data_IF_911801426517
#
_entry.id   IF_911801426517
#
_cell.length_a   1.000
_cell.length_b   1.000
_cell.length_c   1.000
_cell.angle_alpha   90.00
_cell.angle_beta   90.00
_cell.angle_gamma   90.00
#
_symmetry.space_group_name_H-M   'P 1'
#
loop_
_entity.id
_entity.type
_entity.pdbx_description
1 polymer ?
#
# COMPACT_ATOMS: atom_id res chain seq x y z
N UNK A 1 7.83 -20.28 -14.67
CA UNK A 1 8.11 -20.89 -13.43
C UNK A 1 8.41 -19.46 -12.45
N UNK A 2 7.22 -19.67 -11.87
CA UNK A 2 7.14 -18.56 -10.40
C UNK A 2 6.91 -19.57 -9.32
N UNK A 3 8.39 -19.40 -8.58
CA UNK A 3 8.75 -19.04 -7.48
C UNK A 3 8.19 -18.18 -6.68
N UNK A 4 7.83 -18.19 -4.93
CA UNK A 4 7.37 -16.96 -3.71
C UNK A 4 8.10 -17.87 -2.72
N UNK A 5 9.05 -16.56 -2.38
CA UNK A 5 9.22 -16.74 -0.94
C UNK A 5 8.88 -15.46 0.18
N UNK A 6 8.82 -16.09 1.34
CA UNK A 6 8.47 -15.06 2.04
C UNK A 6 9.69 -14.62 3.18
N UNK A 7 9.70 -13.94 2.88
CA UNK A 7 11.02 -12.73 4.01
C UNK A 7 10.33 -12.24 5.34
N UNK A 8 10.93 -11.64 6.17
CA UNK A 8 11.28 -11.11 7.17
C UNK A 8 10.07 -9.53 7.01
N UNK A 9 9.52 -8.70 7.80
CA UNK A 9 9.04 -7.84 7.51
C UNK A 9 7.93 -7.69 6.69
N UNK A 10 6.99 -8.93 6.89
CA UNK A 10 6.31 -9.08 5.97
C UNK A 10 6.27 -8.86 4.63
N UNK A 11 7.38 -9.48 3.62
CA UNK A 11 8.27 -9.05 2.78
C UNK A 11 8.19 -10.67 1.83
N UNK A 12 7.89 -10.49 0.53
CA UNK A 12 7.72 -11.61 -0.18
C UNK A 12 8.53 -10.96 -1.28
N UNK A 13 9.50 -12.24 -1.78
CA UNK A 13 10.36 -12.06 -3.16
C UNK A 13 9.72 -13.41 -4.44
N UNK A 14 9.45 -12.80 -5.08
CA UNK A 14 9.09 -13.71 -6.29
C UNK A 14 10.21 -13.78 -7.43
N UNK A 15 10.56 -14.71 -7.62
CA UNK A 15 11.48 -15.72 -8.38
C UNK A 15 10.85 -16.22 -9.58
N UNK A 16 10.75 -15.23 -10.72
CA UNK A 16 10.17 -15.67 -11.96
C UNK A 16 10.71 -15.56 -13.55
N UNK A 17 10.46 -16.54 -14.53
CA UNK A 17 10.38 -16.46 -16.08
C UNK A 17 9.35 -16.15 -16.35
N UNK A 18 9.23 -14.94 -17.16
CA UNK A 18 8.11 -14.90 -18.87
C UNK A 18 9.00 -15.67 -19.61
N UNK A 19 8.00 -16.61 -19.81
CA UNK A 19 8.15 -17.57 -21.11
C UNK A 19 8.86 -16.48 -23.00
N UNK A 20 10.07 -17.28 -23.25
CA UNK A 20 10.23 -16.32 -24.18
C UNK A 20 9.51 -15.94 -25.81
N UNK A 21 8.48 -16.98 -25.98
CA UNK A 21 7.08 -16.84 -26.51
C UNK A 21 6.66 -15.26 -26.46
N UNK A 22 6.11 -15.05 -25.22
CA UNK A 22 5.58 -13.95 -24.28
C UNK A 22 6.34 -13.00 -24.36
N UNK A 23 7.70 -13.17 -24.17
CA UNK A 23 8.55 -11.89 -24.12
C UNK A 23 9.19 -11.55 -25.53
N UNK A 24 9.11 -12.18 -26.43
CA UNK A 24 9.09 -11.64 -28.09
C UNK A 24 8.74 -10.89 -28.46
N UNK A 25 7.03 -11.42 -28.02
CA UNK A 25 5.93 -10.85 -28.46
C UNK A 25 6.08 -8.96 -28.56
N UNK A 26 6.62 -8.76 -27.02
CA UNK A 26 6.81 -7.18 -26.58
C UNK A 26 8.02 -6.69 -27.50
N UNK A 27 8.84 -7.34 -28.84
CA UNK A 27 9.95 -6.85 -29.29
C UNK A 27 9.40 -5.62 -30.31
N UNK A 28 8.21 -5.88 -31.01
CA UNK A 28 7.80 -4.83 -31.72
C UNK A 28 7.56 -3.25 -31.21
N UNK A 29 6.60 -3.59 -29.95
CA UNK A 29 6.26 -2.78 -28.84
C UNK A 29 7.73 -1.75 -28.50
N UNK A 30 8.25 -2.54 -28.17
CA UNK A 30 10.05 -1.80 -27.63
C UNK A 30 10.53 -0.91 -28.44
N UNK A 31 10.89 -1.70 -30.26
CA UNK A 31 11.16 -0.75 -31.38
C UNK A 31 10.45 0.28 -31.28
N UNK A 32 9.02 0.07 -31.76
CA UNK A 32 8.50 1.69 -31.85
C UNK A 32 8.75 2.52 -30.77
N UNK A 33 8.76 2.12 -29.26
CA UNK A 33 8.52 2.77 -28.63
C UNK A 33 10.21 3.36 -28.37
N UNK A 34 11.23 3.10 -29.01
CA UNK A 34 12.88 3.52 -28.66
C UNK A 34 12.75 4.34 -30.17
N UNK A 35 12.08 4.21 -30.95
CA UNK A 35 12.26 4.90 -32.15
C UNK A 35 11.84 6.02 -32.23
N UNK A 36 10.28 6.03 -31.53
CA UNK A 36 9.65 7.28 -30.91
C UNK A 36 10.98 8.57 -30.19
N UNK A 37 10.92 8.08 -29.15
CA UNK A 37 11.92 8.90 -28.43
C UNK A 37 13.66 9.32 -28.90
N UNK A 38 14.11 8.42 -29.81
CA UNK A 38 15.41 8.36 -30.01
C UNK A 38 15.51 8.97 -31.61
N UNK A 39 16.23 10.24 -31.62
CA UNK A 39 16.65 11.21 -32.87
C UNK A 39 17.65 10.05 -33.52
N UNK A 40 17.22 9.91 -34.24
CA UNK A 40 18.19 9.24 -36.14
C UNK A 40 18.38 10.19 -37.07
N UNK A 41 19.85 10.40 -36.96
CA UNK A 41 20.37 11.44 -38.38
C UNK A 41 19.83 10.59 -39.69
N UNK A 42 18.98 11.63 -40.27
CA UNK A 42 18.62 11.55 -41.69
C UNK A 42 17.09 10.64 -41.44
N UNK A 43 16.51 10.28 -40.16
CA UNK A 43 15.38 9.80 -40.22
C UNK A 43 14.44 10.95 -39.34
N UNK A 44 12.87 11.28 -39.68
CA UNK A 44 11.97 11.42 -39.17
C UNK A 44 11.70 10.42 -37.56
N UNK A 45 11.71 11.04 -36.01
CA UNK A 45 11.73 9.84 -35.06
C UNK A 45 10.00 9.32 -35.58
N UNK A 46 9.96 8.13 -34.67
CA UNK A 46 9.60 7.01 -35.10
C UNK A 46 9.29 6.56 -37.01
N UNK A 47 10.22 6.99 -37.64
CA UNK A 47 10.37 6.61 -38.89
C UNK A 47 11.63 5.85 -39.76
N UNK A 48 12.91 5.48 -38.77
CA UNK A 48 13.85 4.89 -38.84
C UNK A 48 13.09 3.31 -39.12
N UNK A 49 14.37 2.73 -40.35
CA UNK A 49 14.09 1.45 -40.16
C UNK A 49 14.67 0.58 -39.25
N UNK A 50 13.97 -0.73 -38.55
CA UNK A 50 14.72 -1.60 -37.25
C UNK A 50 16.36 -1.50 -37.65
N UNK A 51 16.58 -1.91 -38.41
CA UNK A 51 18.25 -2.43 -38.58
C UNK A 51 19.07 -1.02 -38.67
N UNK A 52 18.29 0.08 -38.87
CA UNK A 52 19.54 1.45 -38.30
C UNK A 52 19.38 1.68 -36.68
N UNK A 53 17.67 1.22 -36.43
CA UNK A 53 17.86 1.46 -35.24
C UNK A 53 18.53 1.08 -33.79
N UNK A 54 18.89 -0.53 -34.27
CA UNK A 54 19.42 -1.58 -33.73
C UNK A 54 20.86 -1.09 -33.88
N UNK A 55 21.49 -0.69 -34.80
CA UNK A 55 22.76 -0.36 -35.01
C UNK A 55 23.02 0.90 -34.53
N UNK A 56 22.54 1.73 -33.94
CA UNK A 56 22.45 2.93 -33.35
C UNK A 56 21.85 2.82 -31.52
N UNK A 57 20.82 2.14 -31.39
CA UNK A 57 20.87 1.94 -29.46
C UNK A 57 21.32 0.75 -29.37
N UNK A 58 21.68 -0.09 -30.01
CA UNK A 58 22.53 -1.93 -29.30
C UNK A 58 21.18 -2.25 -29.27
N UNK A 59 21.09 -3.91 -29.51
CA UNK A 59 19.96 -4.41 -29.26
C UNK A 59 19.75 -4.86 -27.98
N UNK A 60 20.63 -4.65 -26.84
CA UNK A 60 20.39 -4.50 -25.19
C UNK A 60 19.56 -3.22 -25.04
N UNK A 61 19.50 -2.21 -25.35
CA UNK A 61 18.76 -0.97 -25.01
C UNK A 61 17.31 -1.70 -25.57
N UNK A 62 16.78 -2.44 -26.94
CA UNK A 62 15.99 -2.93 -27.19
C UNK A 62 15.38 -4.07 -26.29
N UNK A 63 16.20 -5.25 -25.79
CA UNK A 63 16.02 -6.22 -24.80
C UNK A 63 15.56 -5.71 -23.54
N UNK A 64 15.77 -4.44 -23.22
CA UNK A 64 15.87 -3.99 -21.98
C UNK A 64 14.43 -3.62 -22.12
N UNK A 65 14.09 -2.97 -22.53
CA UNK A 65 12.62 -2.07 -23.22
C UNK A 65 11.61 -3.33 -23.29
N UNK A 66 12.35 -3.98 -24.15
CA UNK A 66 11.03 -5.36 -23.55
C UNK A 66 11.11 -5.95 -22.56
N UNK A 67 11.95 -6.02 -21.96
CA UNK A 67 11.58 -6.46 -20.17
C UNK A 67 10.88 -5.76 -19.29
N UNK A 68 10.75 -4.28 -19.65
CA UNK A 68 9.98 -3.11 -18.98
C UNK A 68 8.45 -3.26 -19.35
N UNK A 69 8.26 -3.75 -20.77
CA UNK A 69 6.90 -3.87 -21.40
C UNK A 69 6.49 -4.87 -20.44
N UNK A 70 6.75 -6.06 -21.12
CA UNK A 70 7.33 -7.49 -20.35
C UNK A 70 6.45 -7.71 -18.91
N UNK A 71 7.07 -7.31 -17.88
CA UNK A 71 6.98 -7.04 -16.75
C UNK A 71 6.05 -6.22 -16.89
N UNK A 72 5.32 -4.78 -16.94
CA UNK A 72 4.70 -4.37 -16.93
C UNK A 72 3.38 -4.83 -17.02
N UNK A 73 3.20 -6.09 -18.18
CA UNK A 73 1.66 -6.46 -18.50
C UNK A 73 1.81 -7.81 -17.55
N UNK A 74 2.79 -8.56 -17.17
CA UNK A 74 2.72 -9.88 -16.89
C UNK A 74 2.68 -9.59 -15.37
N UNK A 75 3.03 -8.90 -14.77
CA UNK A 75 3.60 -8.92 -12.85
C UNK A 75 2.26 -8.65 -12.38
N UNK A 76 1.12 -7.86 -12.91
CA UNK A 76 -0.16 -7.62 -12.54
C UNK A 76 -0.76 -8.97 -12.43
N UNK A 77 -0.68 -9.75 -13.44
CA UNK A 77 -1.41 -11.23 -13.70
C UNK A 77 -0.90 -12.00 -12.57
N UNK A 78 0.16 -11.89 -12.31
CA UNK A 78 1.17 -13.04 -11.37
C UNK A 78 0.45 -12.59 -9.66
N UNK A 79 0.33 -11.48 -9.54
CA UNK A 79 -0.07 -10.64 -8.36
C UNK A 79 -1.43 -11.25 -8.14
N UNK A 80 -2.20 -11.02 -8.93
CA UNK A 80 -3.66 -11.66 -8.79
C UNK A 80 -3.97 -13.08 -8.68
N UNK A 81 -2.83 -14.10 -10.07
CA UNK A 81 -3.04 -15.79 -9.92
C UNK A 81 -2.78 -15.69 -8.52
N UNK A 82 -1.88 -15.41 -8.03
CA UNK A 82 -1.71 -15.96 -6.11
C UNK A 82 -1.87 -15.06 -5.46
N UNK A 83 -3.04 -14.40 -5.79
CA UNK A 83 -3.65 -13.46 -4.70
C UNK A 83 -2.82 -12.87 -3.51
N UNK A 84 -1.79 -12.29 -3.86
CA UNK A 84 -0.70 -11.18 -3.26
C UNK A 84 -1.44 -9.88 -3.00
N UNK A 85 -1.67 -9.80 -1.29
CA UNK A 85 -2.14 -8.68 -1.14
C UNK A 85 -0.91 -7.45 -1.14
N UNK A 86 -0.27 -7.16 -2.17
CA UNK A 86 0.68 -6.20 -2.18
C UNK A 86 1.02 -5.09 -1.61
N UNK A 87 1.43 -4.39 -1.47
CA UNK A 87 1.62 -3.37 -0.44
C UNK A 87 2.80 -2.21 -1.55
N UNK A 88 2.04 -1.05 -1.76
CA UNK A 88 2.84 -0.48 -2.52
C UNK A 88 3.67 -0.99 -4.22
N UNK A 89 4.76 -0.32 -4.56
CA UNK A 89 5.08 -0.85 -5.63
C UNK A 89 6.17 -2.17 -5.86
N UNK A 90 6.50 -2.76 -6.33
CA UNK A 90 7.64 -3.84 -6.25
C UNK A 90 8.91 -2.85 -6.62
N UNK A 91 10.00 -3.79 -6.12
CA UNK A 91 11.59 -3.51 -6.74
C UNK A 91 11.82 -5.00 -7.20
N UNK A 92 11.42 -4.64 -8.72
CA UNK A 92 11.93 -5.64 -9.59
C UNK A 92 13.20 -5.58 -10.07
N UNK A 93 13.99 -6.42 -10.31
CA UNK A 93 15.49 -6.41 -10.47
C UNK A 93 15.19 -7.80 -12.29
N UNK A 94 15.77 -7.32 -13.42
CA UNK A 94 15.99 -8.47 -14.48
C UNK A 94 17.14 -9.21 -13.99
N UNK A 95 17.14 -10.67 -14.40
CA UNK A 95 18.29 -11.44 -13.35
C UNK A 95 19.05 -11.89 -14.64
N UNK A 96 18.35 -12.31 -15.84
CA UNK A 96 18.63 -12.88 -17.11
C UNK A 96 18.13 -12.04 -18.15
N UNK A 97 18.66 -11.48 -19.26
CA UNK A 97 17.96 -11.47 -20.28
C UNK A 97 18.67 -11.93 -21.60
N UNK A 98 18.01 -12.43 -22.48
CA UNK A 98 18.96 -12.61 -23.72
C UNK A 98 18.06 -12.77 -25.05
N UNK A 99 18.08 -12.54 -26.27
CA UNK A 99 17.24 -12.71 -27.35
C UNK A 99 16.63 -14.47 -27.31
N UNK A 100 15.73 -14.62 -28.06
CA UNK A 100 14.79 -15.64 -27.75
C UNK A 100 14.59 -16.60 -26.60
N UNK A 101 15.49 -16.28 -25.25
CA UNK A 101 15.20 -16.65 -24.26
C UNK A 101 14.11 -15.99 -23.31
N UNK A 102 13.70 -17.02 -22.35
CA UNK A 102 12.68 -16.25 -21.23
C UNK A 102 13.50 -15.45 -20.66
N UNK A 103 12.91 -14.64 -20.12
CA UNK A 103 13.25 -13.28 -19.13
C UNK A 103 13.13 -13.78 -18.10
N UNK A 104 14.12 -13.77 -17.17
CA UNK A 104 14.06 -13.86 -15.78
C UNK A 104 14.40 -12.71 -14.67
N UNK A 105 13.52 -12.63 -13.72
CA UNK A 105 13.33 -11.48 -13.05
C UNK A 105 13.38 -11.80 -11.39
N UNK A 106 13.49 -11.22 -10.65
CA UNK A 106 12.90 -11.03 -9.25
C UNK A 106 12.23 -10.19 -8.50
N UNK A 107 11.02 -10.05 -7.68
CA UNK A 107 10.62 -9.10 -8.13
C UNK A 107 10.77 -8.69 -5.98
N UNK A 108 10.86 -8.16 -5.31
CA UNK A 108 10.72 -8.02 -3.77
C UNK A 108 9.85 -6.88 -3.59
N UNK A 109 8.67 -7.04 -2.61
CA UNK A 109 7.30 -6.42 -2.37
C UNK A 109 6.91 -6.28 -0.87
N UNK A 110 6.65 -5.50 -0.50
CA UNK A 110 5.96 -5.60 0.60
C UNK A 110 4.23 -6.05 1.36
N UNK A 111 4.03 -7.24 1.71
CA UNK A 111 2.65 -7.48 1.83
C UNK A 111 1.56 -7.31 3.22
N UNK A 112 0.57 -7.83 2.49
CA UNK A 112 -0.41 -6.81 3.85
C UNK A 112 0.13 -8.18 4.89
N UNK A 113 0.08 -7.84 6.21
CA UNK A 113 0.58 -9.13 7.06
C UNK A 113 -0.86 -10.23 7.11
N UNK A 114 -0.48 -11.35 7.29
CA UNK A 114 -1.76 -11.99 7.71
C UNK A 114 -1.70 -12.04 9.52
N UNK A 115 -2.91 -11.82 9.72
CA UNK A 115 -3.05 -11.83 10.76
C UNK A 115 -4.00 -13.00 11.73
N UNK A 116 -3.48 -13.90 12.68
CA UNK A 116 -4.39 -14.71 13.22
C UNK A 116 -5.46 -13.90 14.77
N UNK A 117 -6.41 -13.84 14.55
CA UNK A 117 -6.71 -13.52 15.52
C UNK A 117 -7.03 -14.20 16.79
N UNK A 118 -6.97 -13.96 18.50
CA UNK A 118 -7.63 -14.31 18.76
C UNK A 118 -9.44 -15.07 18.89
N UNK A 119 -10.04 -15.49 19.86
CA UNK A 119 -11.28 -15.39 20.34
C UNK A 119 -11.20 -14.31 20.86
N UNK A 120 -12.04 -13.67 19.56
CA UNK A 120 -12.27 -12.30 20.25
C UNK A 120 -13.88 -11.55 20.59
N UNK A 121 -14.73 -12.60 20.40
CA UNK A 121 -16.11 -12.60 20.89
C UNK A 121 -15.87 -13.27 22.53
N UNK A 122 -14.89 -13.99 22.89
CA UNK A 122 -14.88 -14.04 24.08
C UNK A 122 -13.90 -12.93 25.02
N UNK A 123 -13.75 -12.43 24.31
CA UNK A 123 -12.78 -11.03 24.60
C UNK A 123 -13.24 -9.98 24.92
N UNK A 124 -14.75 -9.53 24.02
CA UNK A 124 -15.91 -8.73 24.07
C UNK A 124 -16.99 -8.91 25.32
N UNK A 125 -17.03 -10.32 25.77
CA UNK A 125 -17.62 -10.70 26.87
C UNK A 125 -16.95 -10.26 28.40
N UNK A 126 -15.66 -10.15 28.23
CA UNK A 126 -14.73 -10.02 29.21
C UNK A 126 -14.46 -8.86 29.75
N UNK A 127 -14.86 -7.62 28.34
CA UNK A 127 -14.56 -6.49 28.21
C UNK A 127 -15.20 -5.55 29.79
N UNK A 128 -14.88 -4.78 30.49
CA UNK A 128 -15.82 -4.38 31.88
C UNK A 128 -15.53 -3.00 31.81
N UNK A 129 -15.17 -2.63 30.84
CA UNK A 129 -15.48 -0.45 30.53
C UNK A 129 -17.16 -0.59 30.03
N UNK A 130 -17.81 0.39 31.40
CA UNK A 130 -19.94 0.75 30.47
C UNK A 130 -19.25 1.97 29.48
N UNK A 131 -18.17 2.88 29.00
CA UNK A 131 -18.20 3.88 28.27
C UNK A 131 -17.64 3.13 26.44
N UNK A 132 -18.48 3.06 25.55
CA UNK A 132 -18.53 2.40 24.57
C UNK A 132 -16.75 2.35 24.03
N UNK A 133 -16.34 4.21 24.07
CA UNK A 133 -14.86 4.20 23.42
C UNK A 133 -13.72 3.29 24.67
N UNK A 134 -13.95 3.25 25.58
CA UNK A 134 -13.00 3.06 26.51
C UNK A 134 -13.01 1.41 26.05
N UNK A 135 -13.87 0.75 26.07
CA UNK A 135 -14.43 -0.49 26.25
C UNK A 135 -13.82 -0.97 24.79
N UNK A 136 -13.98 -0.41 23.50
CA UNK A 136 -13.38 -0.70 22.15
C UNK A 136 -11.78 -0.90 22.31
N UNK A 137 -11.56 0.17 22.59
CA UNK A 137 -9.43 0.19 22.95
C UNK A 137 -9.40 -1.11 24.09
N UNK A 138 -10.12 -1.33 25.15
CA UNK A 138 -9.30 -2.58 25.81
C UNK A 138 -9.90 -3.42 25.07
N UNK A 139 -10.94 -3.72 24.30
CA UNK A 139 -11.16 -5.07 23.58
C UNK A 139 -9.62 -5.19 22.48
N UNK A 140 -9.57 -3.81 21.92
CA UNK A 140 -8.63 -3.99 20.66
C UNK A 140 -7.43 -4.24 21.39
N UNK A 141 -6.80 -3.64 22.40
CA UNK A 141 -5.68 -3.94 23.06
C UNK A 141 -5.38 -5.86 23.93
N UNK A 142 -6.10 -6.21 24.53
CA UNK A 142 -6.71 -7.70 24.39
C UNK A 142 -6.49 -8.36 23.55
N UNK A 143 -6.88 -7.91 21.81
CA UNK A 143 -6.76 -8.78 20.97
C UNK A 143 -5.06 -8.55 20.45
N UNK A 144 -4.83 -7.20 20.49
CA UNK A 144 -3.23 -7.60 20.12
C UNK A 144 -2.41 -7.75 20.83
N UNK A 145 -2.28 -7.96 21.91
CA UNK A 145 -1.50 -8.66 23.02
C UNK A 145 -1.53 -10.42 22.90
N UNK A 146 -2.36 -11.09 21.86
CA UNK A 146 -2.25 -11.92 21.68
C UNK A 146 -2.13 -12.26 20.20
N UNK A 147 -1.92 -11.17 19.41
CA UNK A 147 -1.67 -11.34 17.82
C UNK A 147 -0.33 -10.91 17.48
N UNK A 148 0.66 -11.86 17.14
CA UNK A 148 1.74 -12.11 16.69
C UNK A 148 1.71 -11.42 15.35
N UNK A 149 2.21 -10.18 15.08
CA UNK A 149 1.74 -9.95 13.79
C UNK A 149 3.52 -9.12 13.54
N UNK A 150 4.29 -8.77 12.39
CA UNK A 150 5.52 -8.09 12.30
C UNK A 150 5.26 -6.95 10.72
N UNK A 151 4.73 -5.71 11.39
CA UNK A 151 4.25 -4.77 10.54
C UNK A 151 5.62 -4.50 9.46
N UNK A 152 5.05 -4.63 8.53
CA UNK A 152 6.10 -4.11 7.57
C UNK A 152 6.69 -3.03 7.85
N UNK A 153 7.81 -2.38 7.07
CA UNK A 153 8.37 -1.40 7.30
C UNK A 153 7.70 -0.03 6.58
N UNK A 154 7.12 -0.76 5.21
CA UNK A 154 6.17 0.55 4.85
C UNK A 154 5.47 1.18 4.97
N UNK A 155 4.46 0.18 6.02
CA UNK A 155 3.54 0.71 6.53
C UNK A 155 3.86 1.52 7.54
N UNK A 156 4.80 1.35 8.67
CA UNK A 156 5.36 1.85 10.00
C UNK A 156 5.65 3.50 9.25
N UNK A 157 6.72 3.56 8.34
CA UNK A 157 7.10 4.65 8.02
C UNK A 157 6.04 5.49 7.57
N UNK A 158 4.73 5.05 6.75
CA UNK A 158 3.57 5.93 6.57
C UNK A 158 2.99 6.37 7.39
N UNK A 159 2.92 5.61 8.49
CA UNK A 159 1.73 5.87 9.72
C UNK A 159 3.05 7.02 10.43
N UNK A 160 4.12 7.30 10.40
CA UNK A 160 4.86 7.68 10.64
C UNK A 160 4.53 9.58 10.09
N UNK A 161 4.88 8.99 8.96
CA UNK A 161 4.21 10.88 7.81
C UNK A 161 3.07 11.42 8.05
N UNK A 162 2.24 10.30 7.99
CA UNK A 162 0.65 10.60 8.28
C UNK A 162 0.64 11.19 9.91
N UNK A 163 1.22 10.63 10.85
CA UNK A 163 1.42 11.58 12.35
C UNK A 163 2.07 12.76 12.18
N UNK A 164 3.24 13.29 11.22
CA UNK A 164 3.67 14.53 11.68
C UNK A 164 3.34 15.61 10.56
N UNK A 165 2.28 15.08 9.16
CA UNK A 165 1.26 15.92 8.69
C UNK A 165 0.16 16.05 9.48
N UNK A 166 -0.53 15.43 10.17
CA UNK A 166 -1.35 15.47 11.52
C UNK A 166 -0.98 16.74 12.29
N UNK A 167 0.10 16.51 12.80
CA UNK A 167 0.26 17.08 13.94
C UNK A 167 1.37 18.83 13.08
N UNK A 168 1.36 18.73 12.18
CA UNK A 168 2.08 19.97 11.23
C UNK A 168 0.69 20.97 11.36
N UNK A 169 -0.40 20.22 10.34
CA UNK A 169 -1.65 20.64 10.43
C UNK A 169 -2.03 21.42 11.62
N UNK A 170 -2.24 20.71 13.14
CA UNK A 170 -2.69 20.88 14.00
C UNK A 170 -1.98 21.92 14.67
N UNK A 171 -0.95 21.75 14.16
CA UNK A 171 -0.12 23.64 15.00
C UNK A 171 -0.21 24.31 14.13
N UNK A 172 0.06 24.28 12.87
CA UNK A 172 -0.87 25.34 11.48
C UNK A 172 -1.95 26.24 12.37
N UNK A 173 -2.84 24.78 12.63
CA UNK A 173 -4.28 26.46 12.82
C UNK A 173 -4.18 26.58 14.40
N UNK A 174 -3.57 26.57 15.34
CA UNK A 174 -2.89 27.00 16.55
C UNK A 174 -1.50 28.27 16.06
N UNK A 175 -1.66 28.84 14.92
CA UNK A 175 -1.13 29.75 14.39
C UNK A 175 0.64 29.26 15.48
N UNK A 176 1.27 27.75 15.64
CA UNK A 176 2.80 27.96 15.93
C UNK A 176 3.32 26.80 15.08
N UNK A 177 4.52 27.67 14.47
CA UNK A 177 5.54 26.83 13.45
C UNK A 177 6.28 25.83 13.79
N UNK A 178 6.30 25.07 13.44
CA UNK A 178 6.75 23.68 13.54
C UNK A 178 8.44 23.39 13.97
N UNK A 179 8.90 24.04 13.56
CA UNK A 179 10.33 24.28 14.04
C UNK A 179 10.50 25.08 15.67
N UNK A 180 9.17 26.25 15.32
CA UNK A 180 9.73 26.36 17.24
C UNK A 180 8.76 25.41 18.12
N UNK A 181 7.85 24.55 17.78
CA UNK A 181 7.54 23.41 18.33
C UNK A 181 8.43 22.06 18.78
N UNK A 182 9.56 22.12 17.67
CA UNK A 182 10.63 21.15 17.95
C UNK A 182 11.31 21.64 19.04
N UNK A 183 11.92 23.00 19.24
CA UNK A 183 12.63 23.55 19.78
C UNK A 183 12.28 23.81 21.47
N UNK A 184 10.85 24.18 21.26
CA UNK A 184 10.57 23.96 22.64
C UNK A 184 10.30 22.51 23.51
N UNK A 185 10.29 21.06 22.77
CA UNK A 185 10.09 20.31 23.36
C UNK A 185 11.75 20.01 23.40
N UNK A 186 12.46 20.31 22.90
CA UNK A 186 13.76 20.13 22.70
C UNK A 186 14.08 18.70 21.96
N UNK A 187 13.33 18.51 21.00
CA UNK A 187 13.94 16.99 20.31
C UNK A 187 14.16 17.69 18.79
N UNK A 188 14.28 16.85 18.24
CA UNK A 188 14.84 16.41 16.57
C UNK A 188 13.26 15.77 16.40
N UNK A 189 13.27 16.19 14.76
CA UNK A 189 11.73 15.21 13.86
C UNK A 189 12.53 13.76 14.21
N UNK A 190 13.31 13.71 13.86
CA UNK A 190 13.93 11.85 13.93
C UNK A 190 13.85 11.69 15.62
N UNK A 191 13.88 12.03 16.43
CA UNK A 191 14.28 11.56 17.68
C UNK A 191 12.50 11.17 18.24
N UNK A 192 11.46 12.07 17.94
CA UNK A 192 9.94 12.22 18.08
C UNK A 192 9.33 11.06 17.52
N UNK A 193 9.95 10.95 16.09
CA UNK A 193 9.35 9.71 15.13
C UNK A 193 9.42 8.60 15.95
N UNK A 194 11.03 8.30 16.34
CA UNK A 194 11.71 7.33 17.16
C UNK A 194 10.30 7.11 18.29
N UNK A 195 10.38 8.12 19.30
CA UNK A 195 9.46 7.80 20.56
C UNK A 195 7.92 6.95 20.10
N UNK A 196 7.58 8.12 18.59
CA UNK A 196 6.16 7.56 18.14
C UNK A 196 5.98 6.01 17.80
N UNK A 197 7.14 5.52 17.50
CA UNK A 197 7.21 3.89 16.67
C UNK A 197 6.66 3.05 17.68
N UNK A 198 6.31 3.09 18.73
CA UNK A 198 4.98 1.90 19.35
C UNK A 198 4.07 2.31 19.05
N UNK A 199 3.75 3.46 19.34
CA UNK A 199 2.60 3.98 19.07
C UNK A 199 2.13 3.80 17.87
N UNK A 200 2.88 4.00 16.84
CA UNK A 200 2.50 3.85 15.27
C UNK A 200 2.59 2.42 14.99
N UNK A 201 3.01 1.56 15.73
CA UNK A 201 2.94 -0.37 15.57
C UNK A 201 1.67 -0.50 16.21
N UNK A 202 0.90 0.01 17.33
CA UNK A 202 -0.42 -0.07 18.06
C UNK A 202 -1.42 0.32 17.36
N UNK A 203 -1.10 1.28 16.45
CA UNK A 203 -2.35 2.00 15.33
C UNK A 203 -2.32 1.40 14.42
N UNK A 204 -1.57 0.79 13.92
CA UNK A 204 -1.33 0.04 12.46
C UNK A 204 -2.05 -1.92 13.00
N UNK A 205 -1.68 -1.98 13.74
CA UNK A 205 -2.18 -3.00 14.61
C UNK A 205 -3.83 -2.86 14.81
N UNK A 206 -4.06 -2.11 15.10
CA UNK A 206 -5.15 -1.73 15.43
C UNK A 206 -6.31 -2.04 14.13
N UNK A 207 -5.66 -1.43 13.34
CA UNK A 207 -6.06 -1.28 12.01
C UNK A 207 -6.43 -2.60 11.24
N UNK A 208 -5.14 -3.48 11.27
CA UNK A 208 -4.95 -4.68 11.02
C UNK A 208 -6.55 -5.63 11.50
N UNK A 209 -6.07 -5.21 12.90
CA UNK A 209 -7.16 -6.45 13.50
C UNK A 209 -9.15 -5.86 13.42
N UNK A 210 -8.72 -4.45 13.39
CA UNK A 210 -10.60 -4.35 13.03
C UNK A 210 -10.89 -4.66 11.13
N UNK A 211 -9.82 -4.29 10.54
CA UNK A 211 -10.14 -4.90 9.07
C UNK A 211 -10.17 -6.36 9.11
N UNK A 212 -9.44 -7.12 9.65
CA UNK A 212 -9.63 -8.93 9.82
C UNK A 212 -11.08 -9.20 10.43
N UNK A 213 -11.55 -8.14 11.56
CA UNK A 213 -12.54 -8.95 12.38
C UNK A 213 -14.02 -8.42 11.14
N UNK A 214 -13.42 -7.11 10.08
CA UNK A 214 -14.70 -6.88 9.85
C UNK A 214 -15.52 -7.96 8.18
N UNK A 215 -13.90 -8.19 7.87
CA UNK A 215 -13.87 -9.22 6.68
C UNK A 215 -14.24 -10.15 7.28
N UNK A 216 -14.29 -10.55 8.58
CA UNK A 216 -14.33 -12.67 8.79
C UNK A 216 -16.17 -12.04 9.51
N UNK A 217 -16.42 -11.08 9.89
CA UNK A 217 -17.53 -11.09 9.91
C UNK A 217 -19.07 -10.64 8.76
N UNK A 218 -18.13 -10.21 7.86
CA UNK A 218 -18.66 -9.70 6.52
C UNK A 218 -19.65 -8.32 6.96
N UNK A 219 -18.69 -7.45 7.18
CA UNK A 219 -19.40 -6.01 7.66
C UNK A 219 -19.41 -5.27 6.45
N UNK A 220 -20.90 -5.53 6.04
CA UNK A 220 -20.56 -4.17 4.47
C UNK A 220 -21.14 -2.94 5.16
N UNK A 221 -20.60 -1.55 4.26
CA UNK A 221 -21.57 -0.41 4.32
C UNK A 221 -21.83 -0.36 3.22
N UNK A 222 -23.23 -0.05 2.94
CA UNK A 222 -24.08 0.63 2.05
C UNK A 222 -23.75 2.08 1.59
N UNK A 223 -23.81 2.16 -0.21
CA UNK A 223 -23.77 3.65 -0.82
C UNK A 223 -24.69 4.84 0.14
N UNK A 224 -25.62 4.18 0.25
CA UNK A 224 -26.43 5.32 1.03
C UNK A 224 -26.35 5.40 2.48
N UNK A 225 -25.73 4.19 3.62
CA UNK A 225 -24.71 4.68 4.33
C UNK A 225 -23.75 5.95 4.58
N UNK A 226 -22.84 5.45 3.57
CA UNK A 226 -22.12 6.00 3.51
C UNK A 226 -22.25 7.00 3.07
N UNK A 227 -22.61 7.80 2.05
CA UNK A 227 -23.28 9.13 1.59
C UNK A 227 -24.12 10.00 2.96
N UNK A 228 -24.97 9.75 3.73
CA UNK A 228 -25.23 10.68 4.65
C UNK A 228 -24.46 10.81 5.61
N UNK A 229 -23.44 9.42 5.71
CA UNK A 229 -22.16 10.03 6.87
C UNK A 229 -21.46 10.79 6.40
N UNK A 230 -21.17 11.10 5.35
CA UNK A 230 -20.33 12.25 4.43
C UNK A 230 -20.29 13.34 4.53
N UNK A 231 -22.21 13.45 4.48
CA UNK A 231 -22.66 14.52 4.58
C UNK A 231 -22.78 15.23 6.09
N UNK A 232 -22.74 14.10 7.00
CA UNK A 232 -22.74 14.73 8.74
C UNK A 232 -21.52 15.13 8.56
N UNK A 233 -20.25 14.66 8.26
CA UNK A 233 -18.85 14.98 8.56
C UNK A 233 -18.61 16.15 7.71
N UNK A 234 -19.00 16.47 6.47
CA UNK A 234 -19.05 17.91 6.03
C UNK A 234 -19.66 18.97 7.08
N UNK A 235 -20.62 18.48 6.87
CA UNK A 235 -21.46 19.55 7.95
C UNK A 235 -21.21 20.19 9.09
N UNK A 236 -20.13 18.93 9.60
CA UNK A 236 -19.44 19.31 11.06
C UNK A 236 -17.94 19.99 10.74
N UNK A 237 -17.73 19.67 9.82
CA UNK A 237 -16.20 20.08 9.66
C UNK A 237 -15.47 21.81 8.52
N UNK A 238 -16.90 21.47 7.71
CA UNK A 238 -16.73 22.82 6.71
C UNK A 238 -17.07 22.77 5.76
N UNK A 239 -16.73 23.65 4.72
CA UNK A 239 -17.12 23.76 3.03
C UNK A 239 -16.55 22.65 2.48
N UNK A 240 -16.86 21.80 1.43
CA UNK A 240 -16.87 20.82 0.60
C UNK A 240 -15.70 20.94 0.13
N UNK A 241 -15.72 22.73 -1.08
CA UNK A 241 -14.39 23.12 -1.35
C UNK A 241 -13.03 22.83 -0.59
N UNK A 242 -13.04 22.99 0.50
CA UNK A 242 -11.76 22.78 0.91
C UNK A 242 -11.51 21.29 1.74
N UNK A 243 -11.96 20.10 1.55
CA UNK A 243 -12.10 18.76 1.50
C UNK A 243 -11.44 18.06 0.55
N UNK A 244 -10.53 16.88 0.78
CA UNK A 244 -10.35 16.05 -0.07
C UNK A 244 -11.77 14.88 0.25
N UNK A 245 -12.36 15.05 -0.62
CA UNK A 245 -13.62 14.34 -0.82
C UNK A 245 -13.76 13.01 -0.91
N UNK A 246 -12.28 12.52 -1.23
CA UNK A 246 -12.04 10.96 -1.44
C UNK A 246 -11.67 10.92 0.04
N UNK A 247 -10.70 11.29 1.05
CA UNK A 247 -10.28 10.94 2.27
C UNK A 247 -11.30 11.25 2.82
N UNK A 248 -12.22 11.84 2.87
CA UNK A 248 -13.79 12.01 3.29
C UNK A 248 -14.27 11.09 3.45
N UNK A 249 -14.42 10.35 2.22
CA UNK A 249 -15.28 8.92 1.79
C UNK A 249 -14.46 7.72 2.62
N UNK A 250 -13.19 8.13 2.46
CA UNK A 250 -12.54 6.78 2.94
C UNK A 250 -12.21 6.12 4.53
N UNK A 251 -12.28 7.59 5.37
CA UNK A 251 -12.58 8.01 6.76
C UNK A 251 -13.59 7.99 7.08
N UNK A 252 -15.18 8.49 6.69
CA UNK A 252 -16.48 7.70 6.94
C UNK A 252 -16.51 6.07 6.59
N UNK A 253 -16.34 5.99 5.60
CA UNK A 253 -16.71 4.17 5.21
C UNK A 253 -15.80 3.34 6.73
N UNK A 254 -14.43 4.10 7.26
CA UNK A 254 -14.16 3.29 8.13
C UNK A 254 -14.79 3.20 9.95
N UNK A 255 -15.18 4.54 10.03
CA UNK A 255 -15.80 4.55 10.91
C UNK A 255 -17.28 3.79 10.94
N UNK A 256 -18.17 4.17 10.02
CA UNK A 256 -19.53 3.42 9.94
C UNK A 256 -19.68 1.64 9.91
N UNK A 257 -18.34 1.39 9.32
CA UNK A 257 -17.90 -0.23 9.42
C UNK A 257 -17.44 -0.65 10.78
N UNK A 258 -16.51 0.10 11.18
CA UNK A 258 -16.23 -0.14 12.37
C UNK A 258 -17.23 -0.37 13.62
N UNK A 259 -18.13 0.86 13.70
CA UNK A 259 -19.04 1.05 14.37
C UNK A 259 -20.23 -0.22 14.38
N UNK A 260 -20.65 -0.59 12.74
CA UNK A 260 -21.21 -2.14 12.62
C UNK A 260 -20.58 -2.68 13.27
N UNK A 261 -19.65 -3.01 13.41
CA UNK A 261 -18.87 -4.23 13.83
C UNK A 261 -19.21 -4.55 15.23
N UNK A 262 -18.45 -3.33 16.03
CA UNK A 262 -18.70 -3.29 17.58
C UNK A 262 -20.10 -3.25 18.10
N UNK A 263 -21.27 -2.98 17.09
CA UNK A 263 -22.69 -2.86 17.51
C UNK A 263 -23.19 -4.40 17.43
N UNK A 264 -22.58 -5.23 16.24
CA UNK A 264 -22.64 -6.45 15.79
C UNK A 264 -22.25 -7.26 17.11
N UNK A 265 -20.73 -6.90 17.48
CA UNK A 265 -20.04 -8.28 18.18
C UNK A 265 -20.82 -7.92 19.81
N UNK A 266 -21.39 -6.65 19.97
CA UNK A 266 -21.87 -6.43 21.46
C UNK A 266 -23.78 -6.97 21.69
N UNK A 267 -23.91 -7.58 20.64
CA UNK A 267 -25.53 -8.25 21.04
C UNK A 267 -25.33 -9.97 20.90
N UNK A 268 -23.77 -10.58 20.36
CA UNK A 268 -23.84 -11.92 20.41
C UNK A 268 -22.78 -11.95 21.47
#
# INVERSE_FOLDING_TARGET
MIEIKLLPNSEVEIIGEIPARVFESFRKDAIKEISNETEIEGFRKGKAPEDVLIKEVGEEKILYRMALLALKEEYPKIIKEHKIKAIGRPEITVTKIAPNNPLAFRARLYVLPEIVLPDYREIFKTAEHKEEDKRYIEILDKIIEKTEVEIPKILLEAEKIKFLEEMKNSLSHLGLEWNDYLKNINKSEEELLKEYENDAIKRIKYGLVLEEMAEREKIEVSDLELEEGVKKIVETYGKEKDLDMDQVRVYTYGIIRNKKLFDLLSKN
#
